data_IF_427112521096
#
_entry.id   IF_427112521096
#
_cell.length_a   1.000
_cell.length_b   1.000
_cell.length_c   1.000
_cell.angle_alpha   90.00
_cell.angle_beta   90.00
_cell.angle_gamma   90.00
#
_symmetry.space_group_name_H-M   'P 1'
#
loop_
_entity.id
_entity.type
_entity.pdbx_description
1 polymer ?
#
# COMPACT_ATOMS: atom_id res chain seq x y z
N UNK A 1 18.41 -9.67 -19.61
CA UNK A 1 16.98 -9.62 -19.84
C UNK A 1 16.22 -8.81 -18.74
N UNK A 2 16.37 -7.30 -18.75
CA UNK A 2 16.04 -6.85 -17.64
C UNK A 2 14.30 -6.78 -16.98
N UNK A 3 13.84 -6.94 -16.66
CA UNK A 3 12.33 -6.69 -15.97
C UNK A 3 11.99 -5.44 -15.92
N UNK A 4 11.98 -4.09 -16.77
CA UNK A 4 11.60 -2.70 -16.98
C UNK A 4 10.20 -2.96 -16.60
N UNK A 5 10.02 -3.10 -14.84
CA UNK A 5 8.68 -2.97 -14.43
C UNK A 5 7.85 -1.76 -15.30
N UNK A 6 6.68 -2.13 -15.99
CA UNK A 6 5.80 -1.33 -16.62
C UNK A 6 5.64 0.03 -15.54
N UNK A 7 6.19 0.89 -15.28
CA UNK A 7 5.91 2.08 -14.63
C UNK A 7 4.65 2.28 -15.20
N UNK A 8 3.38 1.49 -14.59
CA UNK A 8 2.05 1.72 -14.54
C UNK A 8 1.73 3.19 -14.09
N UNK A 9 1.38 4.07 -15.13
CA UNK A 9 0.57 5.02 -14.87
C UNK A 9 0.54 5.73 -13.39
N UNK A 10 0.91 6.67 -13.04
CA UNK A 10 0.39 6.70 -11.40
C UNK A 10 -1.50 6.97 -10.71
N UNK A 11 -1.34 6.22 -10.60
CA UNK A 11 -2.89 5.62 -10.57
C UNK A 11 -2.77 7.19 -9.41
N UNK A 12 -4.51 8.34 -9.76
CA UNK A 12 -4.42 9.18 -9.23
C UNK A 12 -4.70 8.58 -7.64
N UNK A 13 -5.67 8.23 -7.42
CA UNK A 13 -5.11 7.30 -6.19
C UNK A 13 -3.94 7.15 -5.52
N UNK A 14 -3.27 6.43 -5.69
CA UNK A 14 -1.71 5.99 -5.21
C UNK A 14 -1.19 7.30 -5.20
N UNK A 15 -1.30 8.42 -6.05
CA UNK A 15 -0.20 9.55 -5.85
C UNK A 15 -1.16 10.04 -4.87
N UNK A 16 -2.44 10.84 -4.33
CA UNK A 16 -3.27 10.90 -3.15
C UNK A 16 -2.44 10.09 -1.58
N UNK A 17 -2.44 8.83 -2.16
CA UNK A 17 -2.02 7.98 -0.42
C UNK A 17 -0.60 8.06 0.08
N UNK A 18 0.02 8.16 -1.30
CA UNK A 18 1.60 7.98 -1.48
C UNK A 18 1.81 9.85 -0.58
N UNK A 19 1.30 10.09 -0.56
CA UNK A 19 1.51 12.01 -0.12
C UNK A 19 0.55 12.00 1.50
N UNK A 20 -0.74 11.66 1.25
CA UNK A 20 -0.70 11.07 2.87
C UNK A 20 0.12 10.58 3.99
N UNK A 21 0.62 9.34 3.20
CA UNK A 21 1.70 8.39 3.64
C UNK A 21 2.85 9.17 4.14
N UNK A 22 3.58 10.00 3.35
CA UNK A 22 4.27 10.56 3.46
C UNK A 22 4.73 11.77 4.42
N UNK A 23 3.36 12.21 4.99
CA UNK A 23 3.35 13.38 5.85
C UNK A 23 2.99 12.48 6.67
N UNK A 24 2.44 11.86 7.17
CA UNK A 24 1.96 10.62 8.16
C UNK A 24 3.44 9.83 8.59
N UNK A 25 4.36 9.72 8.10
CA UNK A 25 5.73 9.06 8.38
C UNK A 25 7.14 10.18 8.35
N UNK A 26 6.34 11.44 8.10
CA UNK A 26 7.31 12.93 8.46
C UNK A 26 7.17 12.90 10.06
N UNK A 27 5.53 13.13 10.43
CA UNK A 27 5.40 13.62 11.77
C UNK A 27 5.71 12.49 12.91
N UNK A 28 5.26 11.30 12.03
CA UNK A 28 5.17 9.67 13.41
C UNK A 28 6.07 8.76 13.05
N UNK A 29 7.07 8.90 12.12
CA UNK A 29 8.05 8.18 11.87
C UNK A 29 7.42 6.25 11.86
N UNK A 30 8.02 5.36 12.53
CA UNK A 30 7.89 3.83 12.67
C UNK A 30 6.60 4.13 14.00
N UNK A 31 6.41 5.01 14.55
CA UNK A 31 5.67 4.78 16.03
C UNK A 31 3.78 4.40 15.55
N UNK A 32 3.10 4.08 16.71
CA UNK A 32 1.98 3.62 16.60
C UNK A 32 0.93 4.86 15.68
N UNK A 33 1.26 5.98 16.18
CA UNK A 33 0.15 6.65 15.38
C UNK A 33 0.70 6.60 13.80
N UNK A 34 1.58 6.21 13.08
CA UNK A 34 1.70 6.33 11.78
C UNK A 34 0.99 4.31 10.97
N UNK A 35 0.90 3.64 12.17
CA UNK A 35 0.32 2.67 11.77
C UNK A 35 -1.04 2.96 11.82
N UNK A 36 -1.77 3.95 12.52
CA UNK A 36 -2.70 3.64 13.17
C UNK A 36 -3.52 4.43 11.75
N UNK A 37 -2.98 5.35 11.34
CA UNK A 37 -3.06 6.63 9.66
C UNK A 37 -2.72 5.13 8.61
N UNK A 38 -1.55 4.78 8.91
CA UNK A 38 -2.05 3.50 7.48
C UNK A 38 -3.10 2.76 7.62
N UNK A 39 -3.68 1.94 8.72
CA UNK A 39 -4.87 1.24 8.91
C UNK A 39 -5.84 1.98 8.12
N UNK A 40 -6.11 3.00 8.69
CA UNK A 40 -7.49 3.76 8.22
C UNK A 40 -7.04 4.01 6.45
N UNK A 41 -6.07 4.90 6.12
CA UNK A 41 -5.80 4.75 4.43
C UNK A 41 -6.33 3.11 3.91
N UNK A 42 -5.95 1.98 4.66
CA UNK A 42 -6.20 0.99 3.72
C UNK A 42 -7.59 0.53 3.36
N UNK A 43 -8.52 0.56 5.05
CA UNK A 43 -10.11 0.89 5.10
C UNK A 43 -10.53 1.30 3.77
N UNK A 44 -10.26 2.54 3.87
CA UNK A 44 -10.48 3.81 2.70
C UNK A 44 -10.60 2.92 1.30
N UNK A 45 -9.00 2.72 1.26
CA UNK A 45 -8.57 1.88 -0.14
C UNK A 45 -9.85 0.76 -0.25
N UNK A 46 -10.10 0.02 0.26
CA UNK A 46 -10.96 -1.05 0.22
C UNK A 46 -12.23 -0.77 0.11
N UNK A 47 -12.47 0.50 0.83
CA UNK A 47 -13.76 0.90 0.24
C UNK A 47 -14.71 1.31 -0.81
N UNK A 48 -13.62 2.22 -1.27
CA UNK A 48 -13.22 2.84 -2.55
C UNK A 48 -12.89 1.74 -3.79
N UNK A 49 -12.06 1.09 -3.70
CA UNK A 49 -11.56 0.18 -4.74
C UNK A 49 -11.90 -1.24 -4.66
N UNK A 50 -12.94 -2.37 -3.89
CA UNK A 50 -13.00 -3.30 -3.62
C UNK A 50 -12.52 -4.16 -4.88
N UNK A 51 -12.41 -3.82 -6.20
CA UNK A 51 -11.88 -4.82 -7.16
C UNK A 51 -9.89 -4.76 -7.24
N UNK A 52 -9.92 -3.71 -6.90
CA UNK A 52 -8.51 -3.17 -6.93
C UNK A 52 -7.78 -3.59 -5.28
N UNK A 53 -8.07 -3.86 -4.20
CA UNK A 53 -7.98 -3.43 -3.29
C UNK A 53 -6.33 -3.93 -2.67
N UNK A 54 -6.40 -5.14 -3.54
CA UNK A 54 -5.14 -5.97 -3.25
C UNK A 54 -4.05 -5.40 -4.11
N UNK A 55 -3.69 -4.86 -5.11
CA UNK A 55 -3.03 -4.21 -6.04
C UNK A 55 -2.67 -3.07 -5.16
N UNK A 56 -3.51 -1.85 -4.37
CA UNK A 56 -3.62 -0.74 -3.60
C UNK A 56 -2.82 -1.08 -2.33
N UNK A 57 -3.67 -1.92 -1.80
CA UNK A 57 -2.80 -2.16 -0.62
C UNK A 57 -1.33 -3.09 -0.40
N UNK A 58 -0.88 -3.48 -1.64
CA UNK A 58 0.57 -3.73 -2.05
C UNK A 58 1.01 -2.52 -2.60
N UNK A 59 0.61 -1.66 -3.33
CA UNK A 59 1.38 -0.58 -3.64
C UNK A 59 1.66 0.44 -1.90
N UNK A 60 0.70 0.18 -0.93
CA UNK A 60 0.94 0.86 -0.20
C UNK A 60 2.04 0.35 0.90
N UNK A 61 2.11 -0.84 0.75
CA UNK A 61 3.00 -1.83 1.26
C UNK A 61 4.52 -0.86 0.29
N UNK A 62 4.70 -1.32 -0.60
CA UNK A 62 5.93 -0.82 -0.92
C UNK A 62 5.94 0.56 -0.68
N UNK A 63 4.97 1.67 -0.86
CA UNK A 63 5.24 2.69 -0.09
C UNK A 63 5.93 2.91 1.24
N UNK A 64 5.36 2.08 2.20
CA UNK A 64 6.07 2.15 3.60
C UNK A 64 7.18 1.56 3.46
N UNK A 65 7.46 0.65 3.11
CA UNK A 65 8.97 -0.02 2.60
C UNK A 65 10.00 1.18 2.13
N UNK A 66 9.27 1.48 0.94
CA UNK A 66 10.50 3.03 0.77
C UNK A 66 10.64 3.97 1.43
N UNK A 67 9.57 4.06 2.43
CA UNK A 67 10.14 5.06 3.36
C UNK A 67 10.46 4.66 4.59
N UNK A 68 11.36 3.62 4.48
CA UNK A 68 11.96 2.98 5.43
C UNK A 68 10.91 3.09 7.04
N UNK A 69 9.46 2.48 6.75
CA UNK A 69 9.17 2.41 7.58
C UNK A 69 9.24 0.94 8.63
N UNK A 70 9.27 -0.13 7.30
CA UNK A 70 9.21 -1.40 7.57
C UNK A 70 10.40 -1.70 6.49
N UNK A 71 11.25 -3.16 6.96
CA UNK A 71 12.52 -3.34 6.24
C UNK A 71 12.16 -4.35 5.15
N UNK A 72 11.23 -4.81 5.05
CA UNK A 72 10.41 -5.80 4.32
C UNK A 72 9.11 -5.75 3.94
N UNK A 73 8.62 -5.62 3.13
CA UNK A 73 6.59 -5.41 3.07
C UNK A 73 6.60 -6.92 2.50
N UNK A 74 5.49 -7.33 3.54
CA UNK A 74 4.78 -8.72 3.19
C UNK A 74 3.53 -8.67 1.95
N UNK A 75 3.80 -9.07 0.86
CA UNK A 75 2.71 -8.76 -0.05
C UNK A 75 1.54 -9.41 0.03
N UNK A 76 -0.17 -8.87 -0.06
CA UNK A 76 -0.86 -9.96 -0.59
C UNK A 76 -0.88 -10.49 -1.51
N UNK A 77 -1.09 -12.12 -1.53
CA UNK A 77 -1.29 -12.77 -2.82
C UNK A 77 -2.68 -12.55 -2.93
N UNK A 78 -3.09 -12.55 -4.30
CA UNK A 78 -4.53 -11.99 -4.96
C UNK A 78 -5.28 -13.72 -4.87
N UNK A 79 -5.20 -14.98 -3.96
CA UNK A 79 -5.30 -16.15 -3.90
C UNK A 79 -5.97 -16.38 -2.58
N UNK A 80 -6.20 -15.38 -2.06
CA UNK A 80 -6.78 -15.66 -0.33
C UNK A 80 -8.25 -15.72 -0.55
N UNK A 81 -8.82 -16.50 -1.67
CA UNK A 81 -10.18 -16.61 -2.19
C UNK A 81 -10.82 -17.85 -3.44
N UNK A 82 -9.99 -19.00 -3.48
CA UNK A 82 -10.24 -19.86 -4.34
C UNK A 82 -9.72 -21.07 -3.37
N UNK A 83 -10.42 -21.73 -2.35
CA UNK A 83 -10.05 -22.82 -1.97
C UNK A 83 -11.35 -23.78 -2.47
N UNK A 84 -11.19 -24.60 -3.44
CA UNK A 84 -11.95 -25.60 -3.77
C UNK A 84 -12.18 -27.14 -2.90
N UNK A 85 -13.04 -27.17 -2.31
CA UNK A 85 -13.89 -27.64 -1.33
C UNK A 85 -14.27 -28.96 -1.57
#
# INVERSE_FOLDING_TARGET
MCALALRSTPDPALAGIRDRLTQQFALHRRTAPFWTAYQGLQQEVIHAHPRDHVRLCNAMADIAEDLGAVTHAQLLDGNTGCTPR
#
